data_IF_284182766762
#
_entry.id   IF_284182766762
#
_cell.length_a   1.000
_cell.length_b   1.000
_cell.length_c   1.000
_cell.angle_alpha   90.00
_cell.angle_beta   90.00
_cell.angle_gamma   90.00
#
_symmetry.space_group_name_H-M   'P 1'
#
loop_
_entity.id
_entity.type
_entity.pdbx_description
1 polymer ?
#
# COMPACT_ATOMS: atom_id res chain seq x y z
N UNK A 1 -1.38 -2.14 -19.81
CA UNK A 1 -0.24 -2.70 -19.04
C UNK A 1 -1.18 -3.08 -17.86
N UNK A 2 -1.74 -3.80 -18.45
CA UNK A 2 -2.71 -5.04 -17.69
C UNK A 2 -1.76 -5.52 -16.45
N UNK A 3 -0.74 -6.61 -16.94
CA UNK A 3 -0.26 -7.55 -16.69
C UNK A 3 -0.02 -7.90 -15.61
N UNK A 4 0.13 -6.65 -14.48
CA UNK A 4 1.50 -6.35 -13.13
C UNK A 4 0.52 -6.00 -12.33
N UNK A 5 -1.09 -5.45 -12.21
CA UNK A 5 -1.56 -4.66 -11.72
C UNK A 5 -1.84 -5.73 -9.75
N UNK A 6 -1.99 -6.99 -10.09
CA UNK A 6 -1.34 -7.93 -9.10
C UNK A 6 -0.60 -7.57 -7.48
N UNK A 7 0.56 -6.98 -8.10
CA UNK A 7 1.90 -6.69 -7.27
C UNK A 7 1.38 -5.25 -6.42
N UNK A 8 0.77 -4.79 -6.66
CA UNK A 8 -0.23 -3.44 -6.19
C UNK A 8 -1.18 -4.11 -4.63
N UNK A 9 -2.04 -5.46 -5.18
CA UNK A 9 -1.90 -5.75 -3.74
C UNK A 9 -1.59 -6.31 -3.33
N UNK A 10 -0.89 -5.90 -1.68
CA UNK A 10 -0.11 -6.32 -0.79
C UNK A 10 -0.47 -7.35 0.23
N UNK A 11 0.40 -8.31 0.32
CA UNK A 11 -0.14 -10.08 1.12
C UNK A 11 -1.01 -9.17 2.13
N UNK A 12 -0.71 -8.24 2.87
CA UNK A 12 -2.13 -7.79 4.44
C UNK A 12 -2.75 -6.82 4.44
N UNK A 13 -3.06 -6.55 2.35
CA UNK A 13 -4.46 -5.62 2.11
C UNK A 13 -3.97 -4.16 1.90
N UNK A 14 -2.78 -3.55 2.11
CA UNK A 14 -2.47 -2.38 1.44
C UNK A 14 -2.33 -2.35 -0.09
N UNK A 15 -2.87 -1.54 -0.65
CA UNK A 15 -2.98 -0.80 -1.82
C UNK A 15 -1.64 -0.25 -2.08
N UNK A 16 -0.58 -0.77 -2.73
CA UNK A 16 0.43 0.11 -2.92
C UNK A 16 0.80 0.88 -3.81
N UNK A 17 -0.74 1.69 -4.63
CA UNK A 17 -0.45 2.24 -5.95
C UNK A 17 -0.68 3.78 -4.71
N UNK A 18 -0.94 4.02 -3.73
CA UNK A 18 -1.29 4.93 -3.07
C UNK A 18 -0.21 5.17 -2.09
N UNK A 19 0.89 4.29 -1.97
CA UNK A 19 2.35 4.24 -1.14
C UNK A 19 3.25 5.41 -1.77
N UNK A 20 3.99 6.10 -0.78
CA UNK A 20 4.68 7.07 -1.71
C UNK A 20 6.27 6.52 -1.89
N UNK A 21 6.61 5.21 -1.68
CA UNK A 21 7.62 5.06 -2.48
C UNK A 21 7.58 4.10 -3.57
N UNK A 22 6.45 3.79 -4.36
CA UNK A 22 5.90 3.28 -5.22
C UNK A 22 5.10 4.01 -6.08
N UNK A 23 4.10 5.14 -5.63
CA UNK A 23 3.47 5.78 -6.66
C UNK A 23 4.64 7.07 -6.86
N UNK A 24 5.65 7.39 -5.89
CA UNK A 24 7.00 8.49 -6.22
C UNK A 24 7.56 8.12 -7.46
N UNK A 25 7.83 6.43 -7.41
CA UNK A 25 8.59 5.90 -8.48
C UNK A 25 7.50 5.94 -9.66
N UNK A 26 6.29 5.59 -10.05
CA UNK A 26 5.49 5.90 -11.01
C UNK A 26 5.34 7.16 -11.74
N UNK A 27 5.13 8.30 -10.82
CA UNK A 27 5.19 9.75 -10.95
C UNK A 27 6.58 10.22 -11.31
N UNK A 28 7.49 9.63 -11.10
CA UNK A 28 8.79 10.14 -11.27
C UNK A 28 8.79 11.64 -10.28
N UNK A 29 8.05 11.41 -8.99
CA UNK A 29 8.16 12.69 -8.44
C UNK A 29 9.89 12.12 -6.95
N UNK A 30 10.60 12.70 -7.77
CA UNK A 30 11.93 13.40 -6.69
C UNK A 30 11.62 13.59 -5.79
N UNK A 31 11.22 14.60 -5.25
CA UNK A 31 11.34 15.46 -4.27
C UNK A 31 10.79 14.47 -2.97
N UNK A 32 9.56 13.71 -3.38
CA UNK A 32 9.30 12.75 -2.37
C UNK A 32 10.01 11.25 -2.35
N UNK A 33 10.78 10.73 -2.68
CA UNK A 33 11.99 10.06 -3.13
C UNK A 33 12.70 10.24 -2.07
N UNK A 34 13.67 11.71 -2.62
CA UNK A 34 14.45 12.55 -1.67
C UNK A 34 13.75 12.26 -0.18
N UNK A 35 12.74 12.54 0.15
CA UNK A 35 12.51 13.16 1.38
C UNK A 35 12.13 11.94 2.19
N UNK A 36 11.76 10.67 1.04
CA UNK A 36 11.98 9.47 1.88
C UNK A 36 12.88 8.73 2.29
N UNK A 37 14.16 8.47 1.43
CA UNK A 37 15.56 7.91 1.46
C UNK A 37 15.92 9.01 2.56
N UNK A 38 15.82 10.43 2.81
CA UNK A 38 16.32 10.84 4.07
C UNK A 38 15.71 10.54 5.57
N UNK A 39 14.39 10.74 5.68
CA UNK A 39 13.81 10.18 6.53
C UNK A 39 13.35 8.50 7.25
N UNK A 40 14.62 8.07 6.19
CA UNK A 40 14.11 6.81 6.61
C UNK A 40 15.91 6.06 6.48
N UNK A 41 16.76 6.86 6.28
CA UNK A 41 18.26 6.46 5.92
C UNK A 41 18.38 5.60 5.57
N UNK A 42 18.07 5.40 3.84
CA UNK A 42 18.33 5.14 2.59
C UNK A 42 18.70 5.97 1.59
N UNK A 43 19.04 5.65 0.52
CA UNK A 43 19.66 5.87 -0.60
C UNK A 43 18.01 6.31 -1.39
N UNK A 44 18.34 7.36 -2.57
CA UNK A 44 16.54 7.35 -3.36
C UNK A 44 16.58 6.04 -4.12
N UNK A 45 17.99 4.77 -4.49
CA UNK A 45 17.36 4.10 -5.00
C UNK A 45 17.12 2.75 -4.34
N UNK A 46 17.23 3.05 -3.62
CA UNK A 46 17.01 1.75 -1.88
C UNK A 46 15.46 2.42 -2.32
N UNK A 47 14.79 3.55 -2.43
CA UNK A 47 13.62 3.33 -2.09
C UNK A 47 12.52 3.40 -3.14
N UNK A 48 12.99 3.16 -4.44
CA UNK A 48 12.43 2.63 -5.07
C UNK A 48 11.16 1.72 -5.24
N UNK A 49 10.09 1.40 -5.98
CA UNK A 49 9.50 0.28 -5.58
C UNK A 49 8.79 -0.08 -6.77
N UNK A 50 8.41 -1.40 -6.95
CA UNK A 50 7.43 -1.84 -7.98
C UNK A 50 5.98 -2.47 -7.59
N UNK A 51 6.39 -2.44 -6.40
CA UNK A 51 5.04 -3.40 -5.51
C UNK A 51 5.44 -4.42 -5.08
N UNK A 52 4.20 -4.49 -3.80
CA UNK A 52 4.85 -5.76 -2.95
C UNK A 52 4.90 -6.95 -3.65
N UNK A 53 4.91 -7.31 -4.61
CA UNK A 53 4.55 -9.03 -5.28
C UNK A 53 6.00 -8.72 -6.16
N UNK A 54 6.95 -7.29 -6.25
CA UNK A 54 7.56 -7.57 -7.34
C UNK A 54 8.86 -8.09 -6.57
N UNK A 55 10.29 -7.68 -7.20
CA UNK A 55 11.44 -8.23 -6.95
C UNK A 55 12.39 -7.07 -6.31
N UNK A 56 11.60 -5.51 -6.39
CA UNK A 56 12.41 -4.18 -6.27
C UNK A 56 11.04 -3.70 -5.24
N UNK A 57 11.21 -4.05 -4.13
CA UNK A 57 10.81 -3.27 -2.66
C UNK A 57 11.61 -2.64 -1.71
N UNK A 58 11.06 -2.22 -0.96
CA UNK A 58 11.67 -0.72 0.29
C UNK A 58 12.30 -1.76 0.99
N UNK A 59 13.06 -1.55 1.64
CA UNK A 59 13.97 -2.11 2.64
C UNK A 59 13.46 -2.78 3.96
N UNK A 60 12.46 -1.59 4.02
CA UNK A 60 11.74 -2.02 4.91
C UNK A 60 10.09 -3.37 5.23
N UNK A 61 9.93 -3.04 3.24
CA UNK A 61 9.10 -3.92 3.03
C UNK A 61 9.57 -5.45 2.76
N UNK A 62 10.98 -5.54 2.34
CA UNK A 62 11.86 -6.48 2.48
C UNK A 62 11.73 -7.37 3.65
N UNK A 63 12.27 -6.68 4.70
CA UNK A 63 11.66 -7.19 6.06
C UNK A 63 10.05 -7.29 6.73
N UNK A 64 9.45 -6.31 6.51
CA UNK A 64 8.31 -6.55 6.45
C UNK A 64 8.28 -7.07 7.95
N UNK A 65 8.71 -6.05 8.91
CA UNK A 65 8.51 -6.40 10.22
C UNK A 65 7.42 -6.97 11.15
N UNK A 66 5.70 -6.69 10.33
CA UNK A 66 4.89 -7.18 11.28
C UNK A 66 4.82 -8.87 10.74
N UNK A 67 5.65 -9.31 9.70
CA UNK A 67 5.52 -10.65 9.36
C UNK A 67 4.80 -11.32 8.35
N UNK A 68 4.41 -10.60 7.83
CA UNK A 68 3.38 -11.36 6.72
C UNK A 68 3.89 -11.49 5.55
N UNK A 69 5.08 -11.25 4.95
CA UNK A 69 5.82 -12.09 4.14
C UNK A 69 6.26 -13.58 4.35
N UNK A 70 7.02 -13.88 5.60
CA UNK A 70 7.07 -14.72 6.10
C UNK A 70 5.70 -15.62 6.52
N UNK A 71 5.06 -15.55 6.98
CA UNK A 71 3.79 -15.76 7.41
C UNK A 71 2.88 -16.34 6.06
N UNK A 72 2.72 -16.11 5.05
CA UNK A 72 2.61 -15.87 3.56
C UNK A 72 2.83 -17.48 3.65
N UNK A 73 4.38 -16.96 3.44
CA UNK A 73 5.39 -17.80 2.76
C UNK A 73 5.14 -19.67 3.50
N UNK A 74 4.88 -19.06 4.92
CA UNK A 74 5.28 -20.41 5.84
C UNK A 74 3.21 -21.53 5.62
N UNK A 75 2.49 -20.40 5.40
CA UNK A 75 0.96 -21.10 5.14
C UNK A 75 1.10 -21.64 3.39
N UNK A 76 1.91 -20.94 2.61
CA UNK A 76 1.45 -21.65 0.95
C UNK A 76 0.45 -20.49 0.40
N UNK A 77 0.09 -19.23 0.79
CA UNK A 77 -0.33 -18.39 0.37
C UNK A 77 0.34 -17.22 -0.43
N UNK A 78 -0.52 -16.55 -0.82
CA UNK A 78 -0.21 -15.32 -1.54
C UNK A 78 -0.57 -13.95 -0.85
N UNK A 79 -2.04 -13.93 -0.39
CA UNK A 79 -2.83 -12.78 0.67
C UNK A 79 -3.34 -13.36 1.51
N UNK A 80 -3.50 -12.94 2.63
CA UNK A 80 -4.06 -12.82 3.96
C UNK A 80 -5.33 -13.63 3.80
N UNK A 81 -6.25 -13.41 3.13
CA UNK A 81 -7.45 -13.60 3.11
C UNK A 81 -7.16 -15.40 2.51
N UNK A 82 -6.41 -15.55 1.61
CA UNK A 82 -6.35 -17.02 1.50
C UNK A 82 -5.78 -17.93 2.21
N UNK A 83 -5.98 -17.28 3.96
CA UNK A 83 -4.88 -17.74 5.16
C UNK A 83 -6.65 -18.80 5.58
N UNK A 84 -6.13 -20.09 6.14
CA UNK A 84 -7.63 -20.66 7.01
C UNK A 84 -7.98 -19.54 8.23
N UNK A 85 -7.15 -19.28 8.95
CA UNK A 85 -6.88 -18.36 10.11
C UNK A 85 -7.26 -16.96 9.53
N UNK A 86 -7.91 -16.40 8.85
CA UNK A 86 -8.21 -15.20 8.28
C UNK A 86 -9.83 -14.49 9.02
N UNK A 87 -9.84 -13.94 9.57
CA UNK A 87 -9.00 -12.25 9.83
C UNK A 87 -8.09 -12.97 11.12
N UNK A 88 -6.89 -12.49 11.41
CA UNK A 88 -5.83 -13.14 12.42
C UNK A 88 -5.45 -11.83 13.39
N UNK A 89 -5.47 -12.06 14.24
CA UNK A 89 -4.60 -11.04 15.40
C UNK A 89 -3.57 -10.10 15.00
N UNK A 90 -2.64 -10.87 13.70
CA UNK A 90 -1.76 -9.53 13.52
C UNK A 90 -2.47 -8.93 12.55
N UNK A 91 -3.22 -8.76 11.68
CA UNK A 91 -4.10 -7.72 10.85
C UNK A 91 -4.10 -6.76 12.03
N UNK A 92 -5.14 -7.27 12.83
CA UNK A 92 -6.33 -6.14 13.81
C UNK A 92 -4.73 -5.78 14.58
N UNK A 93 -4.00 -5.91 14.86
CA UNK A 93 -2.45 -5.57 15.91
C UNK A 93 -1.90 -4.23 14.55
N UNK A 94 -2.31 -5.04 13.28
CA UNK A 94 -1.13 -3.95 12.27
C UNK A 94 -2.25 -2.76 12.14
N UNK A 95 -3.76 -2.75 12.29
CA UNK A 95 -4.31 -1.40 11.79
C UNK A 95 -3.74 -0.12 12.42
N UNK A 96 -3.58 -0.43 13.87
CA UNK A 96 -2.73 0.52 15.19
C UNK A 96 -1.18 0.94 14.96
N UNK A 97 -0.83 0.76 13.87
CA UNK A 97 0.90 0.81 13.52
C UNK A 97 0.87 1.86 12.45
N UNK A 98 1.63 2.61 12.84
CA UNK A 98 2.55 3.85 11.72
C UNK A 98 0.66 4.41 11.47
N UNK A 99 0.73 5.60 12.15
CA UNK A 99 -0.57 6.23 12.52
C UNK A 99 0.36 7.83 11.74
N UNK A 100 0.08 8.69 11.45
CA UNK A 100 0.12 9.80 10.98
C UNK A 100 -0.42 11.06 11.14
N UNK A 101 -0.21 12.07 11.75
CA UNK A 101 -1.86 12.77 12.09
C UNK A 101 -2.90 12.48 12.12
N UNK A 102 -3.09 11.15 12.76
CA UNK A 102 -4.35 10.73 12.89
C UNK A 102 -4.78 9.82 12.07
N UNK A 103 -3.63 9.93 10.73
CA UNK A 103 -4.39 8.79 10.13
C UNK A 103 -3.96 7.44 9.81
N UNK A 104 -4.62 6.39 9.54
CA UNK A 104 -3.89 5.14 9.60
C UNK A 104 -3.93 4.92 8.63
N UNK A 105 -3.37 4.22 7.36
CA UNK A 105 -3.04 4.17 5.90
C UNK A 105 -3.55 2.07 6.04
N UNK A 106 -3.77 1.75 7.26
CA UNK A 106 -3.72 0.43 7.65
C UNK A 106 -5.35 -0.13 7.98
N UNK A 107 -5.74 1.30 8.25
CA UNK A 107 -7.66 1.41 9.23
C UNK A 107 -8.41 0.41 8.73
N UNK A 108 -8.05 -0.41 7.22
CA UNK A 108 -8.91 -1.11 6.41
C UNK A 108 -8.78 -2.53 6.37
N UNK A 109 -7.27 -2.99 6.47
CA UNK A 109 -6.89 -3.96 5.89
C UNK A 109 -7.89 -5.17 5.85
N UNK A 110 -8.43 -5.52 6.85
CA UNK A 110 -9.16 -6.66 6.87
C UNK A 110 -10.41 -6.73 5.84
N UNK A 111 -11.21 -5.43 6.19
CA UNK A 111 -12.20 -5.18 5.10
C UNK A 111 -11.64 -5.34 3.54
N UNK A 112 -11.08 -4.61 3.35
CA UNK A 112 -10.24 -4.62 2.08
C UNK A 112 -9.75 -6.15 1.49
N UNK A 113 -8.89 -6.78 2.02
CA UNK A 113 -9.05 -8.10 2.06
C UNK A 113 -9.85 -9.14 1.85
N UNK A 114 -11.13 -8.66 2.43
CA UNK A 114 -12.06 -9.76 2.57
C UNK A 114 -13.26 -9.00 1.30
N UNK A 115 -12.91 -7.59 0.88
CA UNK A 115 -13.46 -7.14 -0.64
C UNK A 115 -13.44 -8.01 -1.28
N UNK A 116 -11.61 -8.40 -1.76
CA UNK A 116 -10.75 -9.42 -2.42
C UNK A 116 -11.72 -10.30 -2.63
N UNK A 117 -11.56 -11.06 -1.04
CA UNK A 117 -12.03 -12.27 -1.19
C UNK A 117 -13.75 -12.78 -1.55
N UNK A 118 -14.71 -11.76 -1.26
CA UNK A 118 -15.86 -11.92 -1.75
C UNK A 118 -16.37 -11.72 -3.30
N UNK A 119 -15.66 -10.69 -3.80
CA UNK A 119 -15.01 -10.52 -5.15
C UNK A 119 -14.16 -10.61 -6.23
N UNK A 120 -13.11 -10.11 -6.19
CA UNK A 120 -12.37 -10.14 -7.12
C UNK A 120 -10.71 -9.40 -7.09
N UNK A 121 -9.43 -9.49 -7.60
CA UNK A 121 -8.58 -8.65 -7.00
C UNK A 121 -8.70 -7.72 -8.29
N UNK A 122 -9.31 -7.64 -8.89
CA UNK A 122 -9.80 -6.55 -10.15
C UNK A 122 -10.34 -5.57 -9.63
N UNK A 123 -11.25 -6.34 -9.34
CA UNK A 123 -12.75 -5.51 -8.96
C UNK A 123 -12.14 -4.62 -7.61
N UNK A 124 -11.31 -5.12 -6.75
CA UNK A 124 -10.35 -4.15 -5.83
C UNK A 124 -9.85 -3.19 -5.60
N UNK A 125 -8.75 -3.85 -6.87
CA UNK A 125 -8.04 -2.83 -7.65
C UNK A 125 -8.45 -1.40 -8.37
N UNK A 126 -9.85 -1.54 -9.34
CA UNK A 126 -10.40 -0.50 -9.75
C UNK A 126 -11.14 0.42 -8.45
N UNK A 127 -11.62 0.10 -7.67
CA UNK A 127 -12.04 0.23 -6.27
C UNK A 127 -10.93 1.16 -5.55
N UNK A 128 -9.65 0.56 -5.21
CA UNK A 128 -9.05 1.15 -4.29
C UNK A 128 -8.29 2.48 -5.17
N UNK A 129 -8.06 2.23 -6.35
CA UNK A 129 -7.21 3.37 -7.32
C UNK A 129 -8.70 4.36 -7.66
N UNK A 130 -9.69 4.18 -7.63
CA UNK A 130 -10.70 5.41 -7.45
C UNK A 130 -10.43 6.23 -6.09
N UNK A 131 -10.82 5.52 -5.27
CA UNK A 131 -10.43 5.96 -3.62
C UNK A 131 -9.24 6.27 -3.45
N UNK A 132 -7.87 6.27 -4.18
CA UNK A 132 -7.21 6.58 -4.27
C UNK A 132 -6.51 7.86 -4.80
N UNK A 133 -7.76 8.68 -5.44
CA UNK A 133 -7.61 9.83 -6.30
C UNK A 133 -8.11 10.82 -6.03
N UNK A 134 -7.57 12.21 -6.02
CA UNK A 134 -8.50 13.29 -5.61
C UNK A 134 -10.09 13.51 -6.48
N UNK A 135 -11.21 13.58 -5.97
CA UNK A 135 -11.98 13.41 -6.74
C UNK A 135 -12.73 14.78 -7.43
N UNK A 136 -11.54 15.57 -7.58
CA UNK A 136 -12.16 16.93 -8.07
C UNK A 136 -11.17 16.71 -9.30
N UNK A 137 -10.14 16.79 -9.30
CA UNK A 137 -9.34 16.57 -10.08
C UNK A 137 -8.48 15.53 -11.08
N UNK A 138 -8.80 14.07 -10.27
CA UNK A 138 -8.30 12.79 -10.47
C UNK A 138 -6.98 12.18 -10.23
N UNK A 139 -6.17 13.63 -9.72
CA UNK A 139 -4.48 13.16 -9.20
C UNK A 139 -4.50 11.76 -8.24
N UNK A 140 -4.04 10.92 -8.75
CA UNK A 140 -3.46 10.54 -7.38
C UNK A 140 -2.48 10.62 -6.31
N UNK A 141 -3.25 10.14 -5.22
CA UNK A 141 -2.73 10.89 -3.75
C UNK A 141 -1.78 9.80 -3.13
N UNK A 142 -1.23 10.36 -2.16
CA UNK A 142 -0.48 9.26 -1.54
C UNK A 142 -1.20 9.01 0.47
N UNK A 143 -0.96 8.06 0.76
CA UNK A 143 -1.88 7.54 1.41
C UNK A 143 -2.16 8.31 2.77
N UNK A 144 -1.21 9.65 3.04
CA UNK A 144 -1.25 10.83 3.95
C UNK A 144 -2.29 12.08 3.31
N UNK A 145 -2.42 12.41 2.40
CA UNK A 145 -2.90 13.26 1.91
C UNK A 145 -4.35 13.91 2.55
N UNK A 146 -3.90 15.26 2.78
CA UNK A 146 -4.88 15.75 3.44
C UNK A 146 -5.71 16.49 2.75
N UNK A 147 -5.13 16.99 1.86
CA UNK A 147 -5.79 17.96 0.61
C UNK A 147 -5.14 17.65 -0.50
N UNK A 148 -5.48 17.94 -1.95
CA UNK A 148 -5.11 17.54 -2.97
C UNK A 148 -3.75 18.53 -3.49
N UNK A 149 -2.56 18.09 -3.89
CA UNK A 149 -1.51 19.41 -4.25
C UNK A 149 -1.76 20.23 -5.34
N UNK A 150 -2.45 19.74 -6.57
CA UNK A 150 -3.26 20.38 -7.76
C UNK A 150 -4.45 21.07 -7.67
N UNK A 151 -5.12 20.72 -6.70
CA UNK A 151 -6.43 21.41 -6.92
C UNK A 151 -7.24 21.96 -5.64
N UNK A 152 -5.96 21.55 -4.55
CA UNK A 152 -6.08 22.06 -3.02
C UNK A 152 -7.72 21.57 -2.17
N UNK A 153 -8.31 20.63 -2.92
CA UNK A 153 -9.51 19.98 -2.31
C UNK A 153 -9.37 19.04 -1.32
N UNK A 154 -10.08 19.45 -0.75
CA UNK A 154 -10.18 18.33 1.22
C UNK A 154 -10.28 17.44 0.87
N UNK A 155 -9.22 16.12 1.29
CA UNK A 155 -9.19 14.64 1.22
C UNK A 155 -10.03 14.17 2.68
N UNK A 156 -9.13 14.63 3.67
CA UNK A 156 -9.68 14.37 5.17
C UNK A 156 -9.16 14.90 6.13
#
# INVERSE_FOLDING_TARGET
MEEEAWKLAGICGIYCGTCPSYLAQQENDIAELEKRAMEMNFTIDEVRCDGCHSDNVMPTCVECRPGFRKCAREHGVTWCFECPDFPCQRLEDFKHVHIVDGISHHEHLIEELQYIKDHSLEAWLEKVDREGRCPQCGKRLYWFARACPDCHTHIR
#
